data_IF_772356932587
#
_entry.id   IF_772356932587
#
_cell.length_a   1.000
_cell.length_b   1.000
_cell.length_c   1.000
_cell.angle_alpha   90.00
_cell.angle_beta   90.00
_cell.angle_gamma   90.00
#
_symmetry.space_group_name_H-M   'P 1'
#
loop_
_entity.id
_entity.type
_entity.pdbx_description
1 polymer ?
#
# COMPACT_ATOMS: atom_id res chain seq x y z
N UNK A 1 21.79 -22.02 -0.98
CA UNK A 1 20.88 -21.98 -0.76
C UNK A 1 20.03 -22.43 -1.61
N UNK A 2 18.48 -22.94 -1.36
CA UNK A 2 17.76 -23.45 -1.90
C UNK A 2 17.14 -22.82 -2.84
N UNK A 3 16.34 -22.93 -3.92
CA UNK A 3 16.05 -22.38 -5.07
C UNK A 3 15.05 -21.18 -4.27
N UNK A 4 13.97 -21.72 -3.80
CA UNK A 4 13.45 -20.44 -2.51
C UNK A 4 14.23 -19.61 -2.13
N UNK A 5 14.93 -19.51 -1.64
CA UNK A 5 16.09 -19.13 -0.75
C UNK A 5 16.17 -17.83 -1.68
N UNK A 6 17.11 -17.98 -3.04
CA UNK A 6 17.34 -17.57 -4.00
C UNK A 6 16.15 -16.79 -4.69
N UNK A 7 15.29 -16.69 -4.87
CA UNK A 7 14.35 -16.41 -5.17
C UNK A 7 13.72 -15.09 -4.37
N UNK A 8 13.79 -15.36 -3.22
CA UNK A 8 13.03 -14.75 -2.44
C UNK A 8 14.75 -13.51 -2.13
N UNK A 9 16.09 -13.56 -2.06
CA UNK A 9 16.78 -12.74 -2.20
C UNK A 9 16.88 -12.03 -3.07
N UNK A 10 16.35 -12.02 -4.25
CA UNK A 10 16.59 -11.34 -5.34
C UNK A 10 15.48 -10.91 -5.74
N UNK A 11 14.14 -11.38 -4.94
CA UNK A 11 13.01 -10.43 -4.78
C UNK A 11 13.23 -8.94 -3.96
N UNK A 12 13.85 -9.01 -2.89
CA UNK A 12 14.33 -8.34 -2.03
C UNK A 12 15.66 -7.10 -2.71
N UNK A 13 16.93 -7.97 -3.32
CA UNK A 13 17.76 -6.99 -4.10
C UNK A 13 16.17 -6.23 -4.93
N UNK A 14 15.81 -6.75 -5.48
CA UNK A 14 14.87 -6.10 -6.34
C UNK A 14 14.49 -4.59 -5.65
N UNK A 15 13.61 -4.99 -4.76
CA UNK A 15 12.99 -4.02 -3.91
C UNK A 15 14.30 -2.59 -3.30
N UNK A 16 15.52 -3.29 -3.26
CA UNK A 16 16.11 -2.25 -2.56
C UNK A 16 16.84 -1.25 -3.83
N UNK A 17 17.09 -2.25 -4.99
CA UNK A 17 17.52 -1.31 -6.27
C UNK A 17 16.44 -0.60 -6.46
N UNK A 18 14.92 -0.92 -6.68
CA UNK A 18 13.60 0.39 -6.94
C UNK A 18 14.13 1.54 -6.37
N UNK A 19 14.24 1.44 -4.41
CA UNK A 19 13.75 2.40 -3.24
C UNK A 19 15.16 3.37 -4.16
N UNK A 20 16.34 2.89 -3.91
CA UNK A 20 17.34 3.69 -3.87
C UNK A 20 17.84 4.06 -5.49
N UNK A 21 17.50 3.36 -7.08
CA UNK A 21 17.83 3.81 -8.13
C UNK A 21 16.34 4.03 -8.67
N UNK A 22 15.31 3.87 -8.25
CA UNK A 22 13.70 3.97 -9.40
C UNK A 22 13.61 2.89 -9.83
N UNK A 23 12.50 2.29 -10.30
CA UNK A 23 11.83 1.20 -11.09
C UNK A 23 12.51 1.00 -12.47
N UNK A 24 12.88 2.17 -13.58
CA UNK A 24 13.10 2.30 -14.55
C UNK A 24 14.64 1.32 -14.47
N UNK A 25 15.87 1.60 -13.34
CA UNK A 25 16.84 1.19 -13.20
C UNK A 25 17.07 0.03 -12.50
N UNK A 26 16.10 -0.92 -12.34
CA UNK A 26 15.85 -1.86 -11.33
C UNK A 26 15.81 -3.24 -13.31
N UNK A 27 16.87 -2.77 -13.46
CA UNK A 27 17.64 -3.76 -14.50
C UNK A 27 17.73 -5.71 -13.87
N UNK A 28 17.32 -6.45 -14.65
CA UNK A 28 17.95 -7.91 -14.31
C UNK A 28 19.41 -7.85 -13.88
N UNK A 29 19.95 -7.25 -14.39
CA UNK A 29 21.82 -6.97 -14.05
C UNK A 29 22.16 -6.43 -13.08
N UNK A 30 21.50 -5.19 -12.85
CA UNK A 30 21.08 -4.31 -11.50
C UNK A 30 21.14 -5.35 -9.62
N UNK A 31 19.96 -6.25 -10.78
CA UNK A 31 19.07 -7.31 -9.09
C UNK A 31 19.83 -8.06 -9.23
N UNK A 32 21.04 -8.90 -9.79
CA UNK A 32 21.40 -10.32 -9.40
C UNK A 32 23.04 -9.39 -9.22
N UNK A 33 23.58 -8.03 -9.54
CA UNK A 33 24.43 -7.59 -8.52
C UNK A 33 24.15 -7.56 -7.37
N UNK A 34 23.36 -6.70 -7.34
CA UNK A 34 22.84 -6.15 -5.83
C UNK A 34 22.67 -7.46 -5.08
N UNK A 35 22.07 -8.80 -5.58
CA UNK A 35 21.90 -9.79 -4.64
C UNK A 35 23.36 -10.80 -4.38
N UNK A 36 24.78 -10.36 -4.98
CA UNK A 36 25.57 -11.01 -5.40
C UNK A 36 25.38 -12.38 -6.17
N UNK A 37 24.62 -12.35 -6.90
CA UNK A 37 23.85 -13.78 -7.89
C UNK A 37 24.62 -13.60 -9.46
N UNK A 38 24.12 -14.36 -9.85
CA UNK A 38 25.17 -14.59 -11.57
C UNK A 38 23.38 -14.26 -12.20
N UNK A 39 23.52 -13.92 -13.75
CA UNK A 39 22.29 -13.51 -14.38
C UNK A 39 21.71 -15.18 -14.70
N UNK A 40 22.77 -16.29 -14.63
CA UNK A 40 21.77 -17.84 -14.92
C UNK A 40 21.22 -17.89 -13.54
N UNK A 41 21.12 -17.42 -12.04
CA UNK A 41 20.28 -17.50 -11.01
C UNK A 41 19.27 -16.84 -10.94
N UNK A 42 19.39 -15.75 -11.68
CA UNK A 42 17.53 -14.70 -12.14
C UNK A 42 16.99 -15.67 -13.06
N UNK A 43 17.36 -16.24 -13.99
CA UNK A 43 16.56 -16.93 -15.39
C UNK A 43 15.91 -18.22 -14.65
N UNK A 44 16.57 -18.96 -13.75
CA UNK A 44 16.35 -19.79 -12.39
C UNK A 44 15.00 -20.23 -12.03
N UNK A 45 15.16 -18.32 -11.28
CA UNK A 45 13.88 -17.95 -10.03
C UNK A 45 12.86 -17.51 -10.85
N UNK A 46 12.98 -16.70 -12.01
CA UNK A 46 12.25 -15.86 -12.73
C UNK A 46 12.10 -15.81 -14.21
N UNK A 47 11.39 -16.27 -14.57
CA UNK A 47 10.91 -16.32 -16.25
C UNK A 47 10.90 -15.04 -17.54
N UNK A 48 10.91 -13.74 -16.31
CA UNK A 48 11.03 -12.86 -16.97
C UNK A 48 11.19 -11.41 -16.29
N UNK A 49 11.78 -10.09 -16.26
CA UNK A 49 11.70 -9.25 -15.57
C UNK A 49 10.24 -8.80 -15.65
N UNK A 50 9.52 -8.77 -15.85
CA UNK A 50 8.18 -8.37 -16.28
C UNK A 50 7.70 -9.17 -14.67
N UNK A 51 7.67 -10.92 -14.74
CA UNK A 51 7.59 -11.71 -13.69
C UNK A 51 7.80 -11.31 -12.07
N UNK A 52 9.59 -10.12 -12.16
CA UNK A 52 9.61 -10.39 -11.32
C UNK A 52 9.05 -8.49 -10.57
N UNK A 53 8.99 -7.96 -11.56
CA UNK A 53 8.08 -6.62 -11.12
C UNK A 53 6.78 -6.76 -10.97
N UNK A 54 6.10 -7.68 -11.33
CA UNK A 54 4.74 -8.25 -10.62
C UNK A 54 4.59 -8.49 -9.08
N UNK A 55 5.88 -10.29 -9.06
CA UNK A 55 5.65 -10.23 -8.11
C UNK A 55 6.09 -9.15 -6.68
N UNK A 56 7.56 -8.23 -6.99
CA UNK A 56 7.51 -6.98 -6.05
C UNK A 56 6.06 -5.95 -5.80
N UNK A 57 5.74 -5.86 -6.64
CA UNK A 57 4.34 -4.75 -6.78
C UNK A 57 3.64 -5.81 -5.60
N UNK A 58 2.97 -7.22 -5.86
CA UNK A 58 2.43 -8.07 -5.11
C UNK A 58 2.95 -8.34 -3.59
N UNK A 59 4.28 -8.25 -3.43
CA UNK A 59 4.85 -8.28 -1.64
C UNK A 59 4.76 -6.99 -1.42
N UNK A 60 5.11 -6.05 -2.05
CA UNK A 60 5.24 -4.53 -1.35
C UNK A 60 3.24 -4.33 -1.28
N UNK A 61 2.23 -4.64 -1.67
CA UNK A 61 1.07 -4.66 -1.49
C UNK A 61 0.73 -5.71 -0.29
N UNK A 62 1.10 -6.44 -0.33
CA UNK A 62 0.61 -6.88 0.76
C UNK A 62 1.09 -6.77 2.18
N UNK A 63 2.74 -6.33 2.27
CA UNK A 63 2.99 -5.72 3.35
C UNK A 63 2.43 -4.64 3.66
N UNK A 64 1.91 -3.73 3.18
CA UNK A 64 1.22 -2.44 2.93
C UNK A 64 0.13 -2.87 3.81
N UNK A 65 -0.92 -3.80 3.09
CA UNK A 65 -1.80 -4.22 3.51
C UNK A 65 -1.97 -4.62 5.18
N UNK A 66 -0.47 -5.60 5.34
CA UNK A 66 0.03 -6.24 6.85
C UNK A 66 -0.10 -4.83 7.46
N UNK A 67 0.66 -3.90 7.64
CA UNK A 67 1.00 -2.94 8.06
C UNK A 67 -0.80 -2.37 8.72
N UNK A 68 -1.33 -2.00 7.37
CA UNK A 68 -2.40 -1.11 8.30
C UNK A 68 -3.40 -1.76 8.84
N UNK A 69 -3.57 -3.18 8.27
CA UNK A 69 -4.42 -3.78 9.32
C UNK A 69 -3.84 -4.45 10.46
N UNK A 70 -2.58 -4.39 10.73
CA UNK A 70 -2.09 -4.20 12.53
C UNK A 70 -2.24 -2.61 12.90
N UNK A 71 -2.28 -1.81 12.21
CA UNK A 71 -3.31 -0.54 12.80
C UNK A 71 -3.78 -0.23 13.46
N UNK A 72 -5.04 -0.92 13.08
CA UNK A 72 -6.53 -0.73 13.50
C UNK A 72 -6.84 -1.59 14.64
N UNK A 73 -6.83 -0.11 15.47
CA UNK A 73 -6.69 -0.55 17.21
C UNK A 73 -8.45 -0.45 17.18
N UNK A 74 -9.41 -1.43 17.62
CA UNK A 74 -11.16 -1.11 17.63
C UNK A 74 -10.96 -0.74 19.30
N UNK A 75 -11.82 0.62 18.89
CA UNK A 75 -12.69 0.94 20.09
C UNK A 75 -14.13 1.43 20.25
N UNK A 76 -14.73 1.14 21.74
CA UNK A 76 -16.23 1.75 21.20
C UNK A 76 -16.44 2.58 21.18
N UNK A 77 -15.93 3.97 21.24
CA UNK A 77 -16.19 4.93 19.99
C UNK A 77 -15.61 4.72 18.53
N UNK A 78 -16.20 4.65 17.79
CA UNK A 78 -15.44 4.98 16.30
C UNK A 78 -14.70 5.82 15.64
N UNK A 79 -15.21 7.32 16.37
CA UNK A 79 -14.45 8.55 16.59
C UNK A 79 -12.99 7.98 16.24
N UNK A 80 -12.67 7.65 18.06
CA UNK A 80 -11.09 7.43 18.33
C UNK A 80 -10.65 6.45 17.59
N UNK A 81 -11.25 5.18 16.94
CA UNK A 81 -10.76 4.16 16.27
C UNK A 81 -10.20 4.51 14.96
N UNK A 82 -11.14 5.45 14.62
CA UNK A 82 -11.06 6.27 12.58
C UNK A 82 -9.59 6.91 13.48
N UNK A 83 -9.86 8.01 14.25
CA UNK A 83 -8.82 8.66 14.17
C UNK A 83 -7.24 8.19 14.66
N UNK A 84 -7.26 7.35 15.58
CA UNK A 84 -6.32 6.51 16.00
C UNK A 84 -5.35 5.12 14.79
N UNK A 85 -6.21 4.95 14.02
CA UNK A 85 -5.86 4.48 12.64
C UNK A 85 -5.51 5.26 11.80
N UNK A 86 -5.54 6.46 11.48
CA UNK A 86 -4.96 7.19 10.74
C UNK A 86 -4.02 7.77 11.00
N UNK A 87 -3.87 8.29 12.32
CA UNK A 87 -2.33 8.69 12.93
C UNK A 87 -1.24 7.70 12.90
N UNK A 88 -1.63 6.85 13.42
CA UNK A 88 -0.75 5.37 13.20
C UNK A 88 -0.51 5.05 11.50
N UNK A 89 -1.27 5.10 10.56
CA UNK A 89 -0.99 4.92 9.18
C UNK A 89 0.18 6.33 9.26
N UNK A 90 -0.63 7.00 9.16
CA UNK A 90 0.29 8.10 8.91
C UNK A 90 1.55 8.83 9.60
N UNK A 91 1.72 7.71 10.68
CA UNK A 91 3.38 7.74 11.35
C UNK A 91 4.29 6.76 10.75
N UNK A 92 3.69 5.50 10.36
CA UNK A 92 4.34 4.88 9.56
C UNK A 92 4.97 5.06 8.13
N UNK A 93 3.72 5.77 7.37
CA UNK A 93 4.21 6.69 5.93
C UNK A 93 5.66 7.46 6.23
N UNK A 94 5.25 8.47 7.68
CA UNK A 94 6.37 9.45 7.46
C UNK A 94 7.84 8.86 8.10
N UNK A 95 7.47 7.45 8.61
CA UNK A 95 9.08 6.73 8.55
C UNK A 95 9.35 6.40 7.95
N UNK A 96 8.63 5.45 6.64
CA UNK A 96 9.42 4.79 5.39
C UNK A 96 8.37 5.60 4.39
N UNK A 97 8.93 6.77 4.11
CA UNK A 97 8.18 7.41 2.74
C UNK A 97 8.76 6.68 1.07
N UNK A 98 9.89 5.95 1.25
CA UNK A 98 10.24 5.16 0.41
C UNK A 98 9.97 4.48 -0.23
N UNK A 99 9.16 3.54 0.78
CA UNK A 99 8.60 2.55 0.03
C UNK A 99 6.80 2.24 -0.83
N UNK A 100 6.45 3.67 -0.15
CA UNK A 100 5.25 4.03 -0.91
C UNK A 100 5.69 5.06 -1.87
N UNK A 101 6.65 5.70 -2.01
CA UNK A 101 7.08 6.59 -3.58
C UNK A 101 7.75 4.99 -4.45
N UNK A 102 8.08 3.94 -4.30
CA UNK A 102 8.03 2.76 -5.19
C UNK A 102 7.01 1.82 -5.40
N UNK A 103 6.34 2.00 -5.10
CA UNK A 103 4.65 1.88 -4.75
C UNK A 103 3.73 2.58 -6.28
N UNK A 104 4.00 3.54 -5.74
CA UNK A 104 3.67 5.06 -6.91
C UNK A 104 4.23 4.81 -8.24
N UNK A 105 5.83 4.72 -7.88
CA UNK A 105 6.68 4.60 -9.37
C UNK A 105 6.45 3.57 -10.42
N UNK A 106 5.49 1.91 -9.18
CA UNK A 106 5.61 0.93 -10.00
C UNK A 106 4.50 0.96 -10.69
N UNK A 107 3.53 1.38 -10.01
CA UNK A 107 1.76 1.65 -9.92
C UNK A 107 1.71 2.69 -11.83
N UNK A 108 2.64 3.96 -11.86
CA UNK A 108 2.81 4.12 -12.81
C UNK A 108 3.81 3.92 -14.11
N UNK A 109 4.39 2.78 -13.80
CA UNK A 109 5.20 2.30 -14.62
C UNK A 109 4.53 1.20 -15.29
N UNK A 110 3.53 0.22 -14.42
CA UNK A 110 2.54 -0.89 -15.13
C UNK A 110 1.50 0.13 -16.02
N UNK A 111 1.06 1.17 -15.24
CA UNK A 111 -0.07 1.73 -16.68
C UNK A 111 0.52 2.26 -17.99
N UNK A 112 1.84 2.81 -18.05
CA UNK A 112 2.42 2.66 -19.39
C UNK A 112 3.36 1.91 -19.71
N UNK A 113 3.60 0.87 -19.51
CA UNK A 113 4.16 -0.33 -20.44
C UNK A 113 3.29 -1.56 -20.53
N UNK A 114 3.05 -1.70 -22.21
CA UNK A 114 2.77 -3.40 -22.12
C UNK A 114 2.57 -4.33 -21.82
N UNK A 115 2.59 -5.26 -21.16
CA UNK A 115 2.37 -6.53 -20.55
C UNK A 115 2.67 -6.59 -19.22
N UNK A 116 1.93 -5.33 -18.63
CA UNK A 116 2.10 -5.46 -16.91
C UNK A 116 0.53 -4.29 -16.86
N UNK A 117 -0.56 -5.03 -17.61
CA UNK A 117 -1.83 -4.55 -17.33
C UNK A 117 -2.60 -4.56 -16.37
N UNK A 118 -2.52 -5.78 -15.85
CA UNK A 118 -3.06 -6.72 -14.63
C UNK A 118 -2.32 -6.13 -13.36
N UNK A 119 -1.02 -5.01 -13.25
CA UNK A 119 -0.05 -5.30 -12.49
C UNK A 119 -0.93 -4.29 -11.51
N UNK A 120 -1.19 -2.79 -11.97
CA UNK A 120 -1.97 -1.84 -11.21
C UNK A 120 -3.43 -2.38 -10.85
N UNK A 121 -4.09 -2.90 -11.76
CA UNK A 121 -5.35 -3.69 -11.46
C UNK A 121 -5.64 -3.99 -10.22
N UNK A 122 -4.23 -5.73 -10.24
CA UNK A 122 -4.71 -6.63 -9.16
C UNK A 122 -3.87 -5.39 -7.46
N UNK A 123 -2.90 -4.87 -7.66
CA UNK A 123 -2.81 -3.85 -6.86
C UNK A 123 -3.53 -2.81 -6.10
N UNK A 124 -4.51 -2.24 -6.74
CA UNK A 124 -5.49 -1.63 -6.05
C UNK A 124 -6.57 -2.33 -5.92
N UNK A 125 -7.05 -3.34 -6.67
CA UNK A 125 -7.92 -4.25 -5.92
C UNK A 125 -7.67 -4.88 -5.05
N UNK A 126 -6.51 -5.21 -4.26
CA UNK A 126 -6.24 -5.48 -2.79
C UNK A 126 -6.00 -4.74 -2.13
N UNK A 127 -5.48 -2.99 -2.16
CA UNK A 127 -5.84 -2.28 -1.51
C UNK A 127 -7.06 -1.90 -0.73
N UNK A 128 -8.25 -1.94 -2.40
CA UNK A 128 -9.54 -1.38 -1.67
C UNK A 128 -10.07 -2.51 -0.69
N UNK A 129 -9.99 -3.80 -1.17
CA UNK A 129 -10.16 -4.94 -0.32
C UNK A 129 -10.25 -5.15 1.57
N UNK A 130 -8.71 -4.30 1.28
CA UNK A 130 -8.20 -4.25 2.70
C UNK A 130 -9.15 -2.88 3.39
N UNK A 131 -9.30 -1.91 2.41
CA UNK A 131 -10.07 -0.58 3.05
C UNK A 131 -11.51 -1.51 3.06
N UNK A 132 -12.45 -2.42 2.58
CA UNK A 132 -13.74 -2.65 2.91
C UNK A 132 -13.30 -3.40 4.28
N UNK A 133 -12.54 -4.33 4.39
CA UNK A 133 -12.24 -5.21 5.64
C UNK A 133 -12.38 -3.91 6.93
N UNK A 134 -11.35 -2.84 6.49
CA UNK A 134 -11.35 -2.01 7.66
C UNK A 134 -12.72 -1.11 7.98
N UNK A 135 -13.31 -1.08 7.40
CA UNK A 135 -14.61 -0.77 7.38
C UNK A 135 -15.65 -1.41 8.21
N UNK A 136 -15.71 -2.20 7.93
CA UNK A 136 -16.64 -3.49 8.39
C UNK A 136 -16.29 -3.95 9.74
N UNK A 137 -15.01 -4.11 9.50
CA UNK A 137 -14.62 -4.47 11.06
C UNK A 137 -14.61 -3.22 12.24
N UNK A 138 -14.43 -1.91 11.67
CA UNK A 138 -15.03 -0.84 12.29
C UNK A 138 -16.40 -0.82 12.75
N UNK A 139 -17.14 -0.72 11.56
CA UNK A 139 -18.67 -0.87 11.89
C UNK A 139 -19.84 -1.93 13.04
N UNK A 140 -18.50 -3.26 13.05
CA UNK A 140 -18.69 -4.07 13.95
C UNK A 140 -18.97 -4.11 15.36
N UNK A 141 -17.12 -3.34 15.84
CA UNK A 141 -16.65 -3.20 16.81
C UNK A 141 -17.28 -1.93 17.27
N UNK A 142 -17.90 -0.71 16.46
CA UNK A 142 -18.25 0.16 17.09
C UNK A 142 -20.04 0.40 17.19
N UNK A 143 -20.47 -1.15 16.88
CA UNK A 143 -21.99 -1.29 16.82
C UNK A 143 -22.82 -0.07 15.56
N UNK A 144 -22.24 0.30 14.21
CA UNK A 144 -22.94 1.00 13.36
C UNK A 144 -23.09 0.63 12.21
N UNK A 145 -23.47 0.96 11.55
CA UNK A 145 -23.75 0.64 9.97
C UNK A 145 -23.59 2.24 9.02
N UNK A 146 -22.30 1.77 8.14
CA UNK A 146 -22.30 2.65 7.36
C UNK A 146 -23.57 3.52 6.49
N UNK A 147 -23.95 4.25 6.29
CA UNK A 147 -25.03 5.32 5.85
C UNK A 147 -24.71 4.87 4.32
N UNK A 148 -23.69 4.98 3.61
CA UNK A 148 -22.87 4.45 1.61
C UNK A 148 -22.64 3.51 2.23
N UNK A 149 -22.21 3.01 0.71
CA UNK A 149 -21.95 1.41 0.17
C UNK A 149 -20.38 1.49 0.22
N UNK A 150 -20.18 0.59 1.17
CA UNK A 150 -18.74 0.25 1.92
C UNK A 150 -17.59 0.32 0.62
N UNK A 151 -18.12 -0.32 -0.15
CA UNK A 151 -17.14 0.05 -1.71
C UNK A 151 -16.43 1.33 -1.93
N UNK A 152 -17.74 1.96 -1.76
CA UNK A 152 -17.52 3.62 -1.99
C UNK A 152 -16.85 4.05 -1.15
N UNK A 153 -17.06 4.25 0.36
CA UNK A 153 -16.49 4.92 1.31
C UNK A 153 -14.96 4.34 1.45
N UNK A 154 -14.51 3.17 1.07
CA UNK A 154 -13.65 2.43 0.50
C UNK A 154 -12.33 3.18 -0.13
N UNK A 155 -13.43 3.27 -1.73
CA UNK A 155 -12.48 3.77 -2.61
C UNK A 155 -12.09 5.73 -2.14
N UNK A 156 -13.42 6.17 -1.84
CA UNK A 156 -13.01 7.36 -1.34
C UNK A 156 -11.61 7.44 -0.08
N UNK A 157 -12.26 6.84 0.70
CA UNK A 157 -10.78 6.84 2.26
C UNK A 157 -9.59 6.59 1.28
N UNK A 158 -9.24 5.83 0.24
CA UNK A 158 -8.10 5.30 -0.58
C UNK A 158 -7.54 6.07 -1.14
N UNK A 159 -8.13 7.31 -1.68
CA UNK A 159 -8.21 7.84 -2.48
C UNK A 159 -7.77 9.29 -1.89
N UNK A 160 -8.51 9.80 -0.88
CA UNK A 160 -7.89 10.79 0.31
C UNK A 160 -6.82 10.78 0.15
N UNK A 161 -6.28 9.20 1.15
CA UNK A 161 -5.09 8.60 1.45
C UNK A 161 -3.99 8.93 0.04
N UNK A 162 -3.87 8.37 -0.79
CA UNK A 162 -3.33 8.68 -1.91
C UNK A 162 -3.10 9.94 -2.25
N UNK A 163 -3.80 10.84 -2.41
CA UNK A 163 -3.35 12.43 -2.60
C UNK A 163 -2.85 13.03 -1.73
N UNK A 164 -3.11 13.02 -0.15
CA UNK A 164 -2.30 13.49 0.83
C UNK A 164 -0.77 12.48 0.86
N UNK A 165 -0.70 11.45 0.60
CA UNK A 165 0.26 10.58 0.58
C UNK A 165 1.57 11.16 -0.60
N UNK A 166 1.20 11.82 -1.84
CA UNK A 166 1.24 12.56 -3.21
C UNK A 166 2.01 13.68 -2.58
N UNK A 167 0.79 14.41 -2.01
CA UNK A 167 1.32 15.82 -1.87
C UNK A 167 2.55 16.45 -0.81
N UNK A 168 2.15 15.11 0.46
CA UNK A 168 3.16 15.70 1.29
C UNK A 168 4.76 15.10 1.09
N UNK A 169 4.58 13.78 -0.44
CA UNK A 169 6.14 13.66 -0.84
C UNK A 169 6.99 14.51 -1.41
N UNK A 170 5.94 15.69 -2.09
CA UNK A 170 5.94 16.82 -2.85
C UNK A 170 6.76 18.09 -1.56
N UNK A 171 6.06 18.50 -0.42
CA UNK A 171 6.20 19.56 0.29
C UNK A 171 6.65 19.37 1.59
N UNK A 172 6.39 17.78 2.36
CA UNK A 172 6.70 17.33 3.57
C UNK A 172 6.25 18.52 4.62
N UNK A 173 4.69 19.06 3.82
CA UNK A 173 3.78 19.56 4.95
C UNK A 173 3.63 18.46 5.82
N UNK A 174 3.96 18.12 6.96
CA UNK A 174 3.22 17.05 7.99
C UNK A 174 2.16 17.99 8.80
N UNK A 175 2.26 19.09 9.06
CA UNK A 175 1.14 19.68 9.66
C UNK A 175 -0.37 19.97 8.78
N UNK A 176 -0.14 20.24 7.89
CA UNK A 176 -1.42 20.33 7.09
C UNK A 176 -2.21 18.48 6.79
N UNK A 177 -0.64 18.07 6.11
CA UNK A 177 -1.52 16.77 6.32
C UNK A 177 -2.05 16.32 6.94
N UNK A 178 -2.12 16.13 8.18
CA UNK A 178 -2.31 15.75 9.89
C UNK A 178 -4.13 16.70 9.93
N UNK A 179 -3.95 17.68 9.67
CA UNK A 179 -5.38 18.48 9.27
C UNK A 179 -5.96 17.71 8.62
N UNK A 180 -5.51 17.73 7.16
CA UNK A 180 -6.39 16.80 6.41
C UNK A 180 -7.16 15.24 6.77
N UNK A 181 -6.12 15.05 7.17
CA UNK A 181 -6.43 13.06 8.28
C UNK A 181 -8.26 13.33 8.91
N UNK A 182 -7.38 14.79 9.90
CA UNK A 182 -8.13 15.14 10.65
C UNK A 182 -9.99 15.33 10.27
N UNK A 183 -10.01 15.95 9.27
CA UNK A 183 -10.92 16.34 8.46
C UNK A 183 -11.61 14.88 7.46
N UNK A 184 -10.63 14.50 7.43
CA UNK A 184 -11.14 13.10 6.69
C UNK A 184 -12.06 11.64 7.53
N UNK A 185 -11.25 11.72 8.78
CA UNK A 185 -12.23 11.11 9.70
C UNK A 185 -13.90 11.89 10.12
N UNK A 186 -13.48 12.94 10.25
CA UNK A 186 -14.64 13.65 10.55
C UNK A 186 -15.75 13.57 9.24
N UNK A 187 -15.12 13.61 8.20
CA UNK A 187 -16.33 13.26 7.25
C UNK A 187 -16.68 12.18 6.97
N UNK A 188 -15.71 11.41 7.28
CA UNK A 188 -15.98 9.57 7.01
C UNK A 188 -17.18 9.11 8.14
N UNK A 189 -16.83 9.87 9.54
CA UNK A 189 -18.01 9.61 10.94
C UNK A 189 -19.77 10.79 10.36
N UNK A 190 -19.76 11.26 9.18
CA UNK A 190 -20.64 11.63 8.64
C UNK A 190 -21.69 10.49 8.16
N UNK A 191 -21.10 9.82 7.79
CA UNK A 191 -21.75 8.46 7.17
C UNK A 191 -22.04 7.12 8.09
N UNK A 192 -21.59 7.47 9.87
CA UNK A 192 -21.74 6.17 10.40
C UNK A 192 -23.24 6.94 11.37
N UNK A 193 -24.22 5.49 11.34
CA UNK A 193 -25.33 5.67 12.54
C UNK A 193 -25.75 4.31 13.14
N UNK A 194 -25.80 4.37 14.80
CA UNK A 194 -25.98 3.81 15.30
C UNK A 194 -26.28 2.18 14.57
N UNK A 195 -26.29 1.14 14.51
CA UNK A 195 -27.15 -0.39 14.29
C UNK A 195 -28.72 -0.06 14.88
N UNK A 196 -29.72 0.55 14.42
CA UNK A 196 -30.62 0.19 14.78
C UNK A 196 -31.46 -1.87 15.62
N UNK A 197 -31.35 -2.01 16.66
CA UNK A 197 -31.85 -3.11 17.16
C UNK A 197 -33.16 -3.97 16.62
#
# INVERSE_FOLDING_TARGET
>A
MAASDRRAELLEAAIRVMARDGVAKATTRAVVTEADMTLGAFHYCFESRAQLLELVTETLTERYVAEVRGLFAPHKDIRDSVLDSLHAFWKGFEANPGEHQISYELTQYALRNPGFEDVAGKQYEIFLRAFVGLLELAADNAGIEWTEPVPVLARYVHSTIDGLNMTWLVDRNTADSRAALELLADHLLLHARPRTA
#
